data_IF_850093786505
#
_entry.id   IF_850093786505
#
_cell.length_a   1.000
_cell.length_b   1.000
_cell.length_c   1.000
_cell.angle_alpha   90.00
_cell.angle_beta   90.00
_cell.angle_gamma   90.00
#
_symmetry.space_group_name_H-M   'P 1'
#
loop_
_entity.id
_entity.type
_entity.pdbx_description
1 polymer ?
#
# COMPACT_ATOMS: atom_id res chain seq x y z
N UNK A 1 15.56 28.37 -3.13
CA UNK A 1 15.78 27.64 -1.84
C UNK A 1 16.46 26.11 -2.31
N UNK A 2 17.83 26.52 -1.54
CA UNK A 2 17.96 25.04 -1.73
C UNK A 2 17.04 23.42 -1.36
N UNK A 3 17.30 22.44 -1.96
CA UNK A 3 16.18 21.63 -2.17
C UNK A 3 17.24 20.29 -1.41
N UNK A 4 18.30 20.50 -0.72
CA UNK A 4 19.17 19.93 0.27
C UNK A 4 18.54 19.27 1.36
N UNK A 5 18.07 17.65 1.41
CA UNK A 5 17.21 17.03 2.45
C UNK A 5 18.30 16.88 3.58
N UNK A 6 18.14 16.44 4.65
CA UNK A 6 19.08 15.91 5.90
C UNK A 6 18.96 14.96 6.22
N UNK A 7 17.08 14.49 6.02
CA UNK A 7 16.88 12.73 6.10
C UNK A 7 16.03 11.93 5.50
N UNK A 8 16.10 10.76 5.08
CA UNK A 8 15.57 10.05 3.89
C UNK A 8 13.87 10.11 4.24
N UNK A 9 13.54 9.90 5.28
CA UNK A 9 12.07 10.17 5.58
C UNK A 9 11.61 11.51 4.96
N UNK A 10 12.22 12.93 4.85
CA UNK A 10 11.67 13.55 4.02
C UNK A 10 11.60 13.68 2.55
N UNK A 11 11.80 12.55 1.52
CA UNK A 11 11.76 12.26 0.22
C UNK A 11 10.67 11.47 0.55
N UNK A 12 9.58 11.21 1.36
CA UNK A 12 8.77 10.06 1.42
C UNK A 12 7.55 10.80 0.68
N UNK A 13 6.20 10.77 0.17
CA UNK A 13 5.66 11.51 -0.80
C UNK A 13 5.88 12.11 -2.17
N UNK A 14 4.89 12.83 -2.59
CA UNK A 14 5.15 13.88 -3.87
C UNK A 14 5.69 12.45 -5.09
N UNK A 15 5.37 11.45 -5.30
CA UNK A 15 4.81 10.49 -6.04
C UNK A 15 4.45 11.08 -7.69
N UNK A 16 4.85 10.63 -8.84
CA UNK A 16 4.51 11.09 -9.94
C UNK A 16 3.17 10.41 -10.56
N UNK A 17 2.40 11.02 -11.30
CA UNK A 17 1.10 10.43 -12.29
C UNK A 17 1.93 9.87 -13.33
N UNK A 18 2.02 8.64 -13.73
CA UNK A 18 1.79 8.63 -15.20
C UNK A 18 0.53 8.12 -16.18
N UNK A 19 0.35 9.01 -17.10
CA UNK A 19 -0.68 8.16 -17.82
C UNK A 19 -0.12 6.72 -18.78
N UNK A 20 -1.06 5.87 -18.47
CA UNK A 20 -0.74 4.66 -19.61
C UNK A 20 -1.57 4.47 -20.66
N UNK A 21 -0.70 5.55 -21.47
CA UNK A 21 -0.93 5.75 -23.16
C UNK A 21 -0.96 4.15 -23.59
N UNK A 22 -0.29 3.44 -23.28
CA UNK A 22 -0.01 2.58 -24.71
C UNK A 22 -1.22 1.46 -24.22
N UNK A 23 -1.62 1.31 -22.88
CA UNK A 23 -2.71 0.48 -22.50
C UNK A 23 -4.02 1.16 -22.92
N UNK A 24 -4.05 2.02 -22.53
CA UNK A 24 -5.37 2.76 -23.61
C UNK A 24 -5.45 2.81 -24.41
N UNK A 25 -4.41 3.02 -25.59
CA UNK A 25 -4.26 2.57 -26.77
C UNK A 25 -4.56 1.13 -27.65
N UNK A 26 -3.80 0.31 -26.39
CA UNK A 26 -4.16 -1.45 -26.88
C UNK A 26 -5.96 -1.57 -26.71
N UNK A 27 -6.21 -1.28 -25.49
CA UNK A 27 -6.96 -1.66 -25.14
C UNK A 27 -8.63 -0.64 -25.61
N UNK A 28 -8.18 0.01 -26.95
CA UNK A 28 -9.53 1.02 -27.56
C UNK A 28 -10.08 1.83 -25.95
N UNK A 29 -9.10 1.95 -25.21
CA UNK A 29 -10.34 3.01 -24.00
C UNK A 29 -10.25 4.63 -24.28
N UNK A 30 -11.08 4.92 -24.04
CA UNK A 30 -11.49 6.45 -24.23
C UNK A 30 -11.48 7.13 -22.86
N UNK A 31 -11.43 6.84 -22.36
CA UNK A 31 -11.28 6.76 -20.57
C UNK A 31 -9.64 7.35 -20.56
N UNK A 32 -9.18 8.15 -19.59
CA UNK A 32 -7.77 8.20 -18.90
C UNK A 32 -7.57 7.24 -18.13
N UNK A 33 -6.40 6.32 -17.94
CA UNK A 33 -5.68 5.81 -16.79
C UNK A 33 -4.52 6.69 -16.31
N UNK A 34 -4.63 7.04 -15.20
CA UNK A 34 -3.31 7.61 -14.49
C UNK A 34 -3.09 6.91 -13.41
N UNK A 35 -1.72 6.12 -13.47
CA UNK A 35 -0.91 5.34 -12.25
C UNK A 35 -0.29 6.63 -11.56
N UNK A 36 -0.87 6.66 -10.43
CA UNK A 36 -0.58 7.18 -8.88
C UNK A 36 1.10 5.85 -8.86
N UNK A 37 2.67 6.18 -9.02
CA UNK A 37 3.42 5.37 -8.64
C UNK A 37 4.36 5.49 -7.32
N UNK A 38 3.59 4.55 -6.38
CA UNK A 38 4.27 4.33 -5.04
C UNK A 38 5.48 4.04 -4.76
N UNK A 39 5.84 3.55 -5.56
CA UNK A 39 7.33 2.69 -6.04
C UNK A 39 8.94 4.00 -5.91
N UNK A 40 8.71 5.19 -6.03
CA UNK A 40 9.15 6.43 -5.99
C UNK A 40 9.19 6.84 -4.96
N UNK A 41 8.47 6.44 -3.59
CA UNK A 41 8.68 6.37 -2.17
C UNK A 41 10.36 6.13 -2.31
N UNK A 42 11.39 6.58 -0.84
CA UNK A 42 12.92 5.99 -1.11
C UNK A 42 12.91 4.53 -0.80
N UNK A 43 11.76 3.79 0.48
CA UNK A 43 11.45 2.23 0.38
C UNK A 43 10.69 1.81 -0.60
N UNK A 44 10.58 2.13 -1.90
CA UNK A 44 10.07 1.76 -2.74
C UNK A 44 8.69 1.28 -2.80
N UNK A 45 7.62 1.89 -1.96
CA UNK A 45 6.19 1.52 -1.43
C UNK A 45 5.29 2.77 -0.78
N UNK A 46 3.88 2.80 -1.29
CA UNK A 46 2.69 3.48 -0.42
C UNK A 46 3.18 3.69 0.85
N UNK A 47 3.50 2.54 1.71
CA UNK A 47 3.78 1.94 3.29
C UNK A 47 4.84 3.13 4.10
N UNK A 48 5.47 3.39 3.25
CA UNK A 48 6.68 4.81 3.62
C UNK A 48 5.81 5.66 4.44
N UNK A 49 4.76 5.88 3.95
CA UNK A 49 4.18 7.22 3.71
C UNK A 49 3.63 6.58 5.52
N UNK A 50 2.55 5.89 5.83
CA UNK A 50 1.91 5.48 6.79
C UNK A 50 3.42 5.49 8.06
N UNK A 51 3.93 4.31 7.46
CA UNK A 51 5.48 4.07 8.46
C UNK A 51 5.84 5.44 9.13
N UNK A 52 6.02 6.83 8.40
CA UNK A 52 6.41 8.38 8.90
C UNK A 52 5.22 8.75 9.46
N UNK A 53 4.17 8.46 8.97
CA UNK A 53 3.28 9.15 9.69
C UNK A 53 2.57 8.89 11.05
N UNK A 54 2.39 7.58 11.51
CA UNK A 54 2.30 6.50 12.70
C UNK A 54 3.79 6.91 13.55
N UNK A 55 4.90 6.93 13.25
CA UNK A 55 6.21 7.50 13.93
C UNK A 55 5.94 9.01 14.45
N UNK A 56 5.85 9.73 13.13
CA UNK A 56 5.82 11.57 13.82
C UNK A 56 4.15 11.09 14.53
N UNK A 57 3.20 10.73 15.06
CA UNK A 57 2.37 11.25 15.61
C UNK A 57 2.49 10.36 17.07
N UNK A 58 3.36 9.07 17.16
CA UNK A 58 3.83 8.53 18.44
C UNK A 58 4.88 9.49 19.03
N UNK A 59 5.72 10.27 18.10
CA UNK A 59 6.54 10.75 18.64
C UNK A 59 5.70 12.47 19.45
N UNK A 60 5.20 12.82 18.67
CA UNK A 60 3.94 14.23 19.11
C UNK A 60 3.33 13.66 19.63
N UNK A 61 2.79 12.50 20.15
CA UNK A 61 1.97 12.42 21.54
C UNK A 61 3.01 11.85 23.11
N UNK A 62 3.92 11.74 22.41
CA UNK A 62 4.77 10.77 23.37
C UNK A 62 5.04 9.71 23.84
N UNK A 63 4.41 8.83 23.11
CA UNK A 63 4.57 7.39 22.77
C UNK A 63 5.83 6.82 22.41
N UNK A 64 6.80 7.48 22.10
CA UNK A 64 7.64 7.51 20.58
C UNK A 64 8.86 8.23 21.27
N UNK A 65 9.66 7.63 22.04
CA UNK A 65 10.89 8.36 23.12
C UNK A 65 12.65 7.61 21.75
N UNK A 66 13.40 8.50 22.35
CA UNK A 66 14.76 8.48 21.53
C UNK A 66 15.33 7.31 22.02
N UNK A 67 14.80 6.80 23.04
CA UNK A 67 15.31 5.07 23.65
C UNK A 67 13.55 3.97 23.05
N UNK A 68 12.92 4.55 23.01
CA UNK A 68 12.00 3.56 22.40
C UNK A 68 12.13 2.59 21.61
N UNK A 69 12.07 0.85 21.97
CA UNK A 69 11.96 0.50 20.61
C UNK A 69 10.80 0.31 20.23
N UNK A 70 10.69 0.14 18.74
CA UNK A 70 9.58 -0.08 17.84
C UNK A 70 9.35 -1.74 17.37
N UNK A 71 8.12 -2.35 17.28
CA UNK A 71 8.21 -3.51 17.86
C UNK A 71 6.55 -3.78 16.39
N UNK A 72 6.67 -4.06 15.03
CA UNK A 72 5.73 -4.76 14.37
C UNK A 72 5.25 -5.94 13.87
N UNK A 73 4.14 -6.42 14.23
CA UNK A 73 4.03 -7.89 13.20
C UNK A 73 3.76 -7.76 11.96
N UNK A 74 4.47 -7.88 10.98
CA UNK A 74 4.36 -7.49 9.48
C UNK A 74 5.55 -8.43 8.58
N UNK A 75 5.02 -8.61 7.46
CA UNK A 75 6.41 -9.52 7.13
C UNK A 75 6.30 -8.98 5.27
N UNK A 76 5.71 -7.77 5.11
CA UNK A 76 4.75 -6.32 3.80
C UNK A 76 5.84 -5.41 4.23
N UNK A 77 5.37 -4.39 3.28
CA UNK A 77 5.96 -3.68 2.79
C UNK A 77 5.80 -2.18 4.19
N UNK A 78 4.89 -2.70 5.17
CA UNK A 78 5.18 -1.62 6.28
C UNK A 78 6.16 -2.14 6.79
N UNK A 79 6.82 -3.21 7.17
CA UNK A 79 8.06 -3.62 7.89
C UNK A 79 9.20 -2.81 7.13
N UNK A 80 9.15 -2.95 5.64
CA UNK A 80 10.29 -2.49 5.16
C UNK A 80 10.06 -1.00 5.75
N UNK A 81 9.12 -0.20 5.05
CA UNK A 81 8.89 1.36 5.12
C UNK A 81 9.48 1.46 6.84
N UNK A 82 8.71 1.36 7.68
CA UNK A 82 9.21 1.21 9.14
C UNK A 82 10.61 1.17 9.62
N UNK A 83 11.00 0.01 8.89
CA UNK A 83 12.80 -0.02 8.98
C UNK A 83 13.23 1.03 8.32
N UNK A 84 12.90 1.68 6.98
CA UNK A 84 13.56 2.26 6.72
C UNK A 84 13.68 4.12 7.17
N UNK A 85 12.55 4.23 7.87
CA UNK A 85 12.03 5.82 8.33
C UNK A 85 12.67 5.37 9.70
N UNK A 86 12.62 4.19 10.29
CA UNK A 86 13.70 3.57 11.93
C UNK A 86 15.09 3.68 12.00
N UNK A 87 15.51 3.85 10.79
CA UNK A 87 17.02 3.93 10.12
C UNK A 87 17.29 5.18 10.04
N UNK A 88 16.13 6.14 9.82
CA UNK A 88 16.84 7.38 8.86
C UNK A 88 16.67 8.54 10.50
N UNK A 89 16.07 7.95 11.95
CA UNK A 89 16.08 8.42 12.70
C UNK A 89 16.46 7.78 13.81
N UNK A 90 17.39 7.15 14.01
CA UNK A 90 18.27 6.36 14.83
C UNK A 90 17.34 5.35 15.85
N UNK A 91 16.16 4.45 15.46
CA UNK A 91 15.50 3.76 16.30
C UNK A 91 15.39 2.74 16.29
N UNK A 92 15.67 2.01 17.53
CA UNK A 92 15.52 0.58 17.07
C UNK A 92 14.57 -0.19 17.04
N UNK A 93 14.60 -1.12 16.07
CA UNK A 93 13.26 -1.80 15.79
C UNK A 93 12.92 -3.02 15.12
N UNK A 94 12.25 -3.54 15.82
CA UNK A 94 12.32 -5.27 15.52
C UNK A 94 10.86 -5.72 14.95
N UNK A 95 11.15 -6.36 13.83
CA UNK A 95 9.96 -6.85 13.02
C UNK A 95 9.89 -8.35 12.83
N UNK A 96 8.64 -8.54 13.74
CA UNK A 96 7.71 -10.00 14.15
C UNK A 96 7.50 -10.48 12.56
N UNK A 97 7.52 -12.03 12.18
CA UNK A 97 7.17 -12.54 11.05
C UNK A 97 7.01 -13.92 10.99
N UNK A 98 6.13 -14.83 10.11
CA UNK A 98 6.24 -16.01 9.82
C UNK A 98 7.85 -16.23 9.16
N UNK A 99 8.36 -17.69 9.73
CA UNK A 99 9.26 -17.77 9.29
C UNK A 99 9.32 -18.14 7.40
N UNK A 100 7.95 -18.99 6.88
CA UNK A 100 7.51 -18.71 5.71
C UNK A 100 7.69 -17.44 4.69
N UNK A 101 7.62 -16.31 5.12
CA UNK A 101 7.84 -15.09 4.65
C UNK A 101 9.15 -14.95 3.51
N UNK A 102 9.11 -14.04 2.71
CA UNK A 102 10.38 -14.08 1.39
C UNK A 102 11.53 -13.50 1.67
N UNK A 103 12.19 -14.35 1.65
CA UNK A 103 13.88 -13.85 1.91
C UNK A 103 14.29 -12.60 1.44
N UNK A 104 13.52 -12.18 0.46
CA UNK A 104 13.94 -10.54 -0.06
C UNK A 104 13.47 -9.96 0.80
N UNK A 105 12.07 -9.79 1.50
CA UNK A 105 11.16 -8.98 2.23
C UNK A 105 12.39 -8.66 3.66
N UNK A 106 12.71 -9.83 3.71
CA UNK A 106 13.77 -10.25 5.43
C UNK A 106 14.70 -9.50 5.04
N UNK A 107 15.92 -9.69 3.96
CA UNK A 107 16.88 -9.15 3.54
C UNK A 107 16.59 -7.80 3.52
N UNK A 108 16.04 -6.89 2.68
CA UNK A 108 15.70 -5.34 3.13
C UNK A 108 15.25 -5.16 4.45
N UNK A 109 14.63 -5.97 4.97
CA UNK A 109 14.14 -4.82 6.28
C UNK A 109 15.82 -4.92 7.29
N UNK A 110 16.45 -5.93 7.34
CA UNK A 110 18.00 -6.26 7.76
C UNK A 110 18.70 -5.32 7.40
N UNK A 111 18.71 -4.88 6.18
CA UNK A 111 19.91 -4.52 5.34
C UNK A 111 19.62 -2.74 5.76
N UNK A 112 18.47 -2.66 6.36
CA UNK A 112 18.14 -1.02 6.50
C UNK A 112 17.69 -1.36 8.71
N UNK A 113 18.64 -2.38 9.54
CA UNK A 113 19.31 -2.28 10.51
C UNK A 113 18.16 -3.22 11.26
N UNK A 114 17.20 -3.35 10.62
CA UNK A 114 15.97 -4.03 11.42
C UNK A 114 16.12 -5.35 12.20
N UNK A 115 15.55 -5.70 13.68
CA UNK A 115 15.93 -6.90 14.09
C UNK A 115 14.93 -7.66 13.63
N UNK A 116 14.94 -9.03 13.03
CA UNK A 116 13.99 -10.01 12.49
C UNK A 116 13.69 -10.79 14.01
N UNK A 117 12.46 -11.27 14.32
CA UNK A 117 11.84 -12.22 14.99
C UNK A 117 10.88 -13.31 14.44
N UNK A 118 11.45 -14.22 13.77
CA UNK A 118 10.63 -15.02 13.27
C UNK A 118 10.07 -16.09 13.89
N UNK A 119 8.82 -16.28 13.41
CA UNK A 119 7.56 -16.99 14.71
C UNK A 119 7.81 -18.23 13.61
N UNK A 120 6.99 -19.33 13.96
CA UNK A 120 7.01 -20.75 13.46
C UNK A 120 5.43 -20.86 12.74
N UNK A 121 6.15 -20.92 11.27
CA UNK A 121 5.11 -20.88 10.11
C UNK A 121 3.56 -21.25 10.17
N UNK A 122 3.34 -22.31 11.02
CA UNK A 122 2.71 -23.01 10.75
C UNK A 122 1.35 -21.90 11.63
N UNK A 123 2.00 -21.54 12.55
CA UNK A 123 0.84 -20.14 13.21
C UNK A 123 0.52 -19.09 12.08
N UNK A 124 1.18 -18.67 11.21
CA UNK A 124 1.13 -17.33 10.16
C UNK A 124 1.34 -16.40 11.06
N UNK A 125 0.62 -15.34 10.97
CA UNK A 125 0.11 -13.55 11.38
C UNK A 125 -0.20 -13.78 12.63
N UNK A 126 -1.25 -14.52 13.20
CA UNK A 126 -1.72 -14.76 14.53
C UNK A 126 -0.49 -14.99 15.70
N UNK A 127 0.48 -15.86 14.74
CA UNK A 127 1.87 -15.99 15.77
C UNK A 127 2.58 -14.91 15.75
N UNK A 128 2.64 -14.19 14.71
CA UNK A 128 3.29 -13.13 14.85
C UNK A 128 2.92 -12.13 15.74
N UNK A 129 1.62 -11.94 15.71
CA UNK A 129 1.26 -10.39 16.33
C UNK A 129 1.16 -11.31 18.24
N UNK A 130 0.68 -12.43 18.41
CA UNK A 130 1.29 -12.95 19.63
C UNK A 130 2.43 -12.70 20.38
N UNK A 131 3.58 -12.53 19.37
CA UNK A 131 4.78 -12.83 19.92
C UNK A 131 5.19 -11.14 19.83
N UNK A 132 4.91 -10.61 18.95
CA UNK A 132 4.65 -8.78 19.11
C UNK A 132 4.17 -8.03 20.76
N UNK A 133 2.87 -9.04 21.07
CA UNK A 133 2.61 -8.26 21.97
C UNK A 133 3.58 -9.15 23.27
N UNK A 134 4.01 -10.19 23.24
CA UNK A 134 4.70 -10.62 24.49
C UNK A 134 6.27 -9.63 24.35
N UNK A 135 7.06 -9.62 23.38
CA UNK A 135 7.96 -8.86 23.15
C UNK A 135 7.83 -7.55 23.38
N UNK A 136 6.34 -6.63 23.60
CA UNK A 136 6.39 -5.61 24.11
C UNK A 136 6.15 -5.39 25.21
N UNK A 137 5.81 -6.61 25.76
CA UNK A 137 6.08 -6.52 27.54
C UNK A 137 7.34 -6.65 28.37
N UNK A 138 7.72 -7.74 27.41
CA UNK A 138 9.15 -7.63 28.00
C UNK A 138 10.11 -6.68 27.65
N UNK A 139 9.75 -6.05 26.37
CA UNK A 139 11.12 -4.63 26.87
C UNK A 139 10.47 -3.39 26.61
N UNK A 140 10.79 -2.86 27.84
CA UNK A 140 10.30 -1.30 28.22
C UNK A 140 10.54 0.14 27.45
N UNK A 141 9.58 0.50 26.86
CA UNK A 141 9.39 1.63 26.57
C UNK A 141 9.29 1.49 24.64
N UNK A 142 8.37 0.03 24.56
CA UNK A 142 8.56 -0.38 23.40
C UNK A 142 6.95 0.16 22.57
N UNK A 143 7.32 0.20 21.27
CA UNK A 143 5.91 0.91 20.70
C UNK A 143 5.06 0.34 19.42
N UNK A 144 3.91 -0.57 19.48
CA UNK A 144 3.78 -1.18 18.40
C UNK A 144 2.78 -0.32 17.30
N UNK A 145 3.09 0.20 16.15
CA UNK A 145 2.52 1.37 15.69
C UNK A 145 0.72 0.60 15.15
N UNK A 146 0.90 -0.52 14.85
CA UNK A 146 -0.58 -1.19 14.59
C UNK A 146 -1.27 -0.81 13.28
N UNK A 147 -0.51 -0.94 12.03
CA UNK A 147 -1.04 -0.40 11.03
C UNK A 147 -2.56 -0.82 10.27
N UNK A 148 -3.42 -2.35 10.89
CA UNK A 148 -4.59 -1.99 11.04
C UNK A 148 -5.84 -1.45 11.99
N UNK A 149 -5.19 -0.45 12.73
CA UNK A 149 -5.96 -0.11 13.89
C UNK A 149 -5.34 1.65 14.08
N UNK A 150 -4.69 1.92 13.60
CA UNK A 150 -3.93 3.04 14.05
C UNK A 150 -4.38 4.27 13.22
N UNK A 151 -4.87 5.05 13.26
CA UNK A 151 -5.74 6.18 12.49
C UNK A 151 -4.67 7.05 11.83
N UNK A 152 -3.62 7.15 12.27
CA UNK A 152 -2.55 7.67 11.55
C UNK A 152 -2.11 7.58 10.07
N UNK A 153 -2.72 6.01 9.69
CA UNK A 153 -2.66 5.46 8.36
C UNK A 153 -4.11 6.17 7.74
N UNK A 154 -4.96 6.09 7.42
CA UNK A 154 -5.74 6.57 7.00
C UNK A 154 -5.58 8.24 6.85
N UNK A 155 -4.96 8.84 7.99
CA UNK A 155 -5.02 10.13 8.28
C UNK A 155 -3.45 10.48 7.14
N UNK A 156 -2.63 9.88 6.78
CA UNK A 156 -1.30 10.00 6.10
C UNK A 156 -1.93 10.37 4.17
N UNK A 157 -2.82 9.39 4.05
CA UNK A 157 -3.46 9.50 2.51
C UNK A 157 -4.38 10.66 2.38
N UNK A 158 -4.89 11.36 3.61
CA UNK A 158 -6.09 11.90 3.48
C UNK A 158 -5.31 13.44 3.58
N UNK A 159 -3.78 13.39 4.05
CA UNK A 159 -3.32 14.60 4.33
C UNK A 159 -2.00 15.23 3.65
N UNK A 160 -1.71 13.90 2.49
CA UNK A 160 -0.49 13.63 1.38
C UNK A 160 -0.70 13.24 -0.19
N UNK A 161 -1.32 11.86 -0.14
CA UNK A 161 -1.40 11.35 -1.21
C UNK A 161 -2.94 11.37 -1.70
N UNK A 162 -3.91 12.49 -1.54
CA UNK A 162 -4.90 12.89 -1.55
C UNK A 162 -5.13 14.24 -2.43
N UNK A 163 -4.27 15.21 -1.39
CA UNK A 163 -3.97 16.36 -1.99
C UNK A 163 -2.86 16.47 -3.36
N UNK A 164 -1.73 15.48 -3.16
CA UNK A 164 -1.05 15.44 -4.14
C UNK A 164 -1.92 14.66 -5.72
N UNK A 165 -2.61 13.68 -5.84
CA UNK A 165 -3.38 13.77 -6.71
C UNK A 165 -4.35 14.25 -7.24
N UNK A 166 -5.25 15.47 -6.25
CA UNK A 166 -6.08 16.18 -6.78
C UNK A 166 -5.39 17.43 -7.11
N UNK A 167 -4.17 17.84 -6.75
CA UNK A 167 -3.03 18.82 -7.76
C UNK A 167 -2.51 18.35 -8.69
N UNK A 168 -2.06 17.22 -9.28
CA UNK A 168 -0.95 16.79 -9.85
C UNK A 168 -2.72 17.09 -11.78
N UNK A 169 -3.76 16.40 -10.55
CA UNK A 169 -4.98 16.60 -12.18
C UNK A 169 -5.81 18.24 -12.32
N UNK A 170 -5.32 18.73 -11.64
CA UNK A 170 -5.93 20.34 -11.68
C UNK A 170 -7.10 19.78 -10.94
N UNK A 171 -7.61 18.66 -10.30
CA UNK A 171 -9.25 18.40 -9.57
C UNK A 171 -9.64 17.66 -10.57
N UNK A 172 -9.23 16.92 -12.16
CA UNK A 172 -9.96 16.63 -12.30
C UNK A 172 -9.78 15.33 -12.58
N UNK A 173 -10.32 14.53 -11.16
CA UNK A 173 -10.80 13.34 -10.89
C UNK A 173 -12.39 12.54 -10.92
N UNK A 174 -12.53 11.49 -11.60
CA UNK A 174 -13.27 11.23 -11.90
C UNK A 174 -14.49 10.13 -11.83
N UNK A 175 -12.82 8.94 -11.46
CA UNK A 175 -12.95 7.81 -10.44
C UNK A 175 -11.09 7.66 -9.70
N UNK A 176 -11.43 7.11 -8.68
CA UNK A 176 -10.54 6.62 -7.74
C UNK A 176 -9.76 4.72 -7.36
N UNK A 177 -9.21 4.40 -8.00
CA UNK A 177 -9.07 2.86 -7.80
C UNK A 177 -7.72 2.30 -6.78
N UNK A 178 -8.34 2.00 -5.78
CA UNK A 178 -7.47 1.17 -4.94
C UNK A 178 -7.10 -0.53 -4.41
N UNK A 179 -6.55 -0.88 -4.68
CA UNK A 179 -6.20 -2.27 -3.61
C UNK A 179 -6.51 -2.31 -1.91
N UNK A 180 -7.05 -2.77 -1.66
CA UNK A 180 -7.64 -2.97 -0.36
C UNK A 180 -6.42 -3.97 0.61
N UNK A 181 -5.24 -3.41 1.11
CA UNK A 181 -5.03 -4.24 2.10
C UNK A 181 -5.15 -3.73 3.66
N UNK A 182 -4.85 -2.97 4.43
CA UNK A 182 -5.06 -2.16 5.37
C UNK A 182 -6.37 -1.12 5.55
N UNK A 183 -6.82 -0.64 4.01
CA UNK A 183 -7.89 0.11 3.98
C UNK A 183 -7.67 1.99 3.90
N UNK A 184 -6.51 2.06 4.83
CA UNK A 184 -5.83 3.19 4.43
C UNK A 184 -5.57 3.71 3.64
N UNK A 185 -5.44 3.59 2.14
CA UNK A 185 -5.29 4.39 1.04
C UNK A 185 -6.79 4.64 0.45
N UNK A 186 -7.69 4.07 0.33
CA UNK A 186 -9.25 3.92 -0.25
C UNK A 186 -10.01 5.26 0.76
N UNK A 187 -9.47 4.69 1.97
CA UNK A 187 -10.28 5.88 3.15
C UNK A 187 -9.52 6.58 3.26
N UNK A 188 -8.42 7.20 3.26
CA UNK A 188 -7.13 8.59 3.11
C UNK A 188 -7.67 9.63 1.84
N UNK A 189 -7.58 8.96 0.81
CA UNK A 189 -7.61 9.34 -0.51
C UNK A 189 -8.77 9.31 -0.82
N UNK A 190 -10.04 8.65 -0.78
CA UNK A 190 -11.41 8.53 -1.07
C UNK A 190 -12.08 9.69 -0.17
N UNK A 191 -11.69 10.12 1.21
CA UNK A 191 -12.46 11.17 1.99
C UNK A 191 -11.90 12.32 1.62
N UNK A 192 -10.40 12.37 1.19
CA UNK A 192 -10.02 13.91 0.71
C UNK A 192 -10.98 14.04 -0.76
N UNK A 193 -10.73 13.09 -1.64
CA UNK A 193 -11.05 13.50 -2.89
C UNK A 193 -12.71 14.07 -3.21
N UNK A 194 -13.46 12.97 -2.35
CA UNK A 194 -14.97 13.35 -2.01
C UNK A 194 -15.46 14.66 -1.59
N UNK A 195 -14.34 15.07 -0.56
CA UNK A 195 -14.63 16.34 0.35
C UNK A 195 -14.40 17.25 -0.54
N UNK A 196 -13.29 17.43 -2.26
CA UNK A 196 -13.35 18.07 -2.99
C UNK A 196 -14.40 18.28 -3.91
N UNK A 197 -14.68 16.95 -4.64
CA UNK A 197 -15.89 16.33 -5.70
C UNK A 197 -16.94 15.50 -4.99
N UNK A 198 -18.10 15.67 -4.27
CA UNK A 198 -18.77 14.33 -4.05
C UNK A 198 -18.92 13.76 -4.98
N UNK A 199 -18.93 13.58 -6.13
CA UNK A 199 -19.57 12.61 -7.56
C UNK A 199 -18.07 12.04 -7.94
N UNK A 200 -17.08 12.26 -6.95
CA UNK A 200 -15.60 11.25 -7.62
C UNK A 200 -16.40 9.95 -6.97
N UNK A 201 -16.15 8.96 -7.79
CA UNK A 201 -16.27 7.29 -7.57
C UNK A 201 -15.29 6.82 -7.15
N UNK A 202 -15.13 6.24 -5.93
CA UNK A 202 -13.96 5.54 -5.50
C UNK A 202 -14.29 3.83 -5.08
N UNK A 203 -13.66 3.35 -5.73
CA UNK A 203 -13.55 1.62 -5.74
C UNK A 203 -12.30 0.89 -5.22
N UNK A 204 -12.92 0.12 -4.63
CA UNK A 204 -12.20 -1.10 -3.84
C UNK A 204 -11.65 -1.99 -4.71
N UNK A 205 -10.37 -2.23 -4.86
CA UNK A 205 -10.39 -3.76 -5.34
C UNK A 205 -9.65 -4.63 -4.05
N UNK A 206 -10.07 -5.57 -4.11
CA UNK A 206 -9.62 -7.43 -3.42
C UNK A 206 -9.77 -8.30 -4.41
N UNK A 207 -8.98 -9.28 -3.73
CA UNK A 207 -8.60 -10.79 -4.26
C UNK A 207 -9.87 -11.49 -4.42
N UNK A 208 -10.17 -11.97 -5.80
CA UNK A 208 -11.54 -12.93 -5.71
C UNK A 208 -12.01 -13.72 -4.96
N UNK A 209 -10.50 -14.70 -4.70
CA UNK A 209 -10.98 -15.75 -4.02
C UNK A 209 -10.82 -15.43 -2.15
N UNK A 210 -10.39 -14.36 -1.95
CA UNK A 210 -10.94 -13.56 -0.42
C UNK A 210 -11.46 -12.30 -0.89
N UNK A 211 -12.32 -12.29 -1.03
CA UNK A 211 -13.39 -11.26 -1.26
C UNK A 211 -14.50 -10.69 0.18
N UNK A 212 -13.63 -10.56 1.03
CA UNK A 212 -14.19 -10.20 2.12
C UNK A 212 -15.09 -9.17 2.33
N UNK A 213 -14.68 -8.06 1.71
CA UNK A 213 -15.24 -6.64 0.99
C UNK A 213 -16.77 -7.09 0.53
N UNK A 214 -16.72 -7.69 0.21
CA UNK A 214 -18.23 -8.07 -1.10
C UNK A 214 -18.96 -9.54 -0.13
N UNK A 215 -18.24 -9.59 1.24
CA UNK A 215 -19.45 -10.43 1.73
C UNK A 215 -19.03 -12.14 1.28
N UNK A 216 -18.16 -12.11 1.15
CA UNK A 216 -17.30 -13.57 0.90
C UNK A 216 -16.59 -14.51 2.04
N UNK A 217 -16.35 -15.40 2.43
CA UNK A 217 -15.26 -15.64 3.33
C UNK A 217 -14.03 -15.29 3.03
N UNK A 218 -12.97 -15.12 3.82
CA UNK A 218 -11.62 -15.19 3.52
C UNK A 218 -11.37 -16.55 2.47
N UNK A 219 -10.06 -16.21 2.13
CA UNK A 219 -8.86 -17.65 1.59
C UNK A 219 -7.80 -17.48 0.87
N UNK A 220 -7.56 -18.17 0.48
CA UNK A 220 -5.89 -18.27 0.02
C UNK A 220 -6.16 -17.31 -1.38
N UNK A 221 -4.81 -16.34 -1.34
CA UNK A 221 -4.77 -15.92 -2.93
C UNK A 221 -3.48 -15.21 -2.98
N UNK A 222 -2.59 -14.89 -4.29
CA UNK A 222 -1.65 -14.30 -4.52
C UNK A 222 -1.51 -13.32 -4.45
N UNK A 223 -2.30 -12.23 -4.58
CA UNK A 223 -2.31 -10.70 -4.54
C UNK A 223 -1.84 -10.06 -3.60
N UNK A 224 -0.42 -10.49 -2.99
CA UNK A 224 0.44 -9.84 -2.10
C UNK A 224 0.24 -8.04 -1.97
N UNK A 225 0.43 -7.89 -0.39
CA UNK A 225 -0.32 -6.74 -0.16
C UNK A 225 -1.59 -6.11 -0.43
N UNK A 226 -2.59 -7.00 -0.60
CA UNK A 226 -3.88 -6.86 -0.69
C UNK A 226 -4.78 -7.68 0.22
N UNK A 227 -6.53 -7.98 0.35
CA UNK A 227 -6.74 -8.88 0.89
C UNK A 227 -6.24 -9.49 2.26
N UNK A 228 -6.50 -8.97 3.48
CA UNK A 228 -6.30 -8.99 5.27
C UNK A 228 -6.99 -10.18 5.21
N UNK A 229 -8.61 -10.76 4.80
CA UNK A 229 -8.70 -11.83 5.39
C UNK A 229 -9.68 -11.10 6.49
N UNK A 230 -9.95 -9.85 7.06
CA UNK A 230 -11.38 -9.22 7.70
C UNK A 230 -11.16 -8.11 6.92
N UNK A 231 -12.04 -7.14 7.59
CA UNK A 231 -12.42 -5.81 7.21
C UNK A 231 -11.66 -5.34 8.29
N UNK A 232 -10.27 -4.33 8.31
CA UNK A 232 -9.56 -3.61 9.25
C UNK A 232 -10.39 -2.24 10.04
N UNK A 233 -9.79 -2.01 11.01
CA UNK A 233 -10.57 -0.57 11.84
C UNK A 233 -10.39 0.80 11.17
N UNK A 234 -9.35 0.82 10.34
CA UNK A 234 -8.94 1.80 9.79
C UNK A 234 -9.78 2.12 8.25
N UNK A 235 -10.46 1.13 7.99
CA UNK A 235 -11.13 1.14 6.34
C UNK A 235 -12.49 1.38 7.19
N UNK A 236 -12.57 2.59 6.70
CA UNK A 236 -14.25 3.71 6.61
C UNK A 236 -14.78 2.81 4.94
N UNK A 237 -15.71 1.95 5.61
CA UNK A 237 -16.62 1.09 4.15
C UNK A 237 -17.56 1.74 3.68
N UNK A 238 -17.70 3.28 4.04
CA UNK A 238 -18.67 3.97 3.41
C UNK A 238 -18.29 5.14 2.57
N UNK A 239 -16.99 5.02 2.55
CA UNK A 239 -15.89 5.95 1.32
C UNK A 239 -16.06 5.08 -0.41
N UNK A 240 -16.10 4.28 -0.31
CA UNK A 240 -15.79 3.64 -1.46
C UNK A 240 -17.52 2.90 -2.06
N UNK A 241 -17.70 3.41 -3.62
CA UNK A 241 -19.00 3.22 -4.12
C UNK A 241 -19.27 1.82 -4.74
N UNK A 242 -17.96 1.03 -5.26
CA UNK A 242 -18.05 -0.25 -5.72
C UNK A 242 -16.47 -0.75 -5.39
N UNK A 243 -17.09 -2.30 -5.46
CA UNK A 243 -15.84 -3.35 -5.03
C UNK A 243 -15.35 -4.31 -6.56
N UNK A 244 -14.49 -4.11 -7.02
CA UNK A 244 -13.86 -5.02 -8.01
C UNK A 244 -13.10 -6.29 -7.51
N UNK A 245 -13.67 -7.61 -7.40
CA UNK A 245 -12.81 -8.24 -6.98
C UNK A 245 -12.24 -8.82 -8.37
N UNK A 246 -11.11 -9.19 -7.96
CA UNK A 246 -9.48 -9.41 -9.32
C UNK A 246 -8.45 -10.62 -9.38
N UNK A 247 -9.46 -12.02 -9.72
CA UNK A 247 -8.77 -13.10 -9.98
C UNK A 247 -6.40 -12.88 -10.07
N UNK A 248 -6.39 -13.99 -9.28
CA UNK A 248 -4.64 -13.90 -9.40
C UNK A 248 -3.99 -13.89 -10.74
N UNK A 249 -4.92 -14.67 -11.65
CA UNK A 249 -4.15 -14.66 -13.24
C UNK A 249 -4.20 -13.15 -13.51
N UNK A 250 -5.32 -12.42 -14.03
CA UNK A 250 -5.46 -11.38 -14.31
C UNK A 250 -4.57 -10.40 -13.98
N UNK A 251 -4.15 -10.05 -11.93
CA UNK A 251 -3.62 -9.03 -11.36
C UNK A 251 -1.99 -9.89 -12.48
N UNK A 252 -1.44 -11.24 -12.38
CA UNK A 252 -0.09 -11.34 -12.68
C UNK A 252 -0.29 -10.44 -14.50
N UNK A 253 -1.51 -11.10 -14.75
CA UNK A 253 -0.74 -10.73 -16.42
C UNK A 253 -1.02 -9.68 -16.56
N UNK A 254 -1.96 -8.54 -16.17
CA UNK A 254 -1.83 -6.90 -15.86
C UNK A 254 -0.56 -6.68 -15.69
N UNK A 255 -0.14 -7.11 -14.30
CA UNK A 255 1.56 -6.54 -13.52
C UNK A 255 2.73 -6.42 -15.06
N UNK A 256 2.38 -7.82 -15.57
CA UNK A 256 3.39 -8.30 -16.94
C UNK A 256 3.18 -6.76 -17.77
N UNK A 257 2.18 -6.89 -18.26
CA UNK A 257 1.94 -6.02 -19.28
C UNK A 257 2.18 -4.61 -19.02
N UNK A 258 1.78 -4.03 -17.69
CA UNK A 258 2.22 -2.73 -17.15
C UNK A 258 4.14 -2.34 -17.45
N UNK A 259 4.67 -3.71 -17.34
CA UNK A 259 6.27 -4.03 -17.22
C UNK A 259 6.35 -3.69 -18.69
N UNK A 260 5.86 -4.41 -19.61
CA UNK A 260 6.41 -4.40 -21.37
C UNK A 260 5.90 -3.15 -22.48
N UNK A 261 4.55 -2.40 -21.75
CA UNK A 261 3.80 -1.43 -22.19
C UNK A 261 4.17 -0.51 -22.56
N UNK A 262 4.12 0.04 -20.74
CA UNK A 262 4.58 1.37 -19.65
C UNK A 262 5.82 1.41 -19.20
N UNK A 263 6.31 0.26 -19.64
CA UNK A 263 8.13 0.67 -19.06
C UNK A 263 8.35 0.73 -17.47
N UNK A 264 7.31 0.39 -16.65
CA UNK A 264 7.21 0.23 -15.62
C UNK A 264 7.56 -0.84 -14.95
N UNK A 265 8.02 -1.48 -13.86
CA UNK A 265 7.77 -2.35 -12.87
C UNK A 265 7.28 -2.26 -11.46
N UNK A 266 6.36 -3.37 -11.81
CA UNK A 266 5.39 -3.06 -10.37
C UNK A 266 4.57 -4.60 -9.74
N UNK A 267 3.93 -4.33 -8.72
CA UNK A 267 3.71 -5.67 -7.70
C UNK A 267 2.82 -6.04 -8.10
N UNK A 268 2.19 -7.17 -7.75
CA UNK A 268 1.14 -8.02 -7.95
C UNK A 268 -0.64 -7.06 -7.93
N UNK A 269 -0.46 -6.81 -6.68
CA UNK A 269 -0.91 -5.36 -6.59
C UNK A 269 -1.76 -4.64 -7.19
N UNK A 270 -0.39 -4.13 -7.94
CA UNK A 270 -0.83 -2.60 -8.54
C UNK A 270 -1.20 -3.31 -10.16
N UNK A 271 -1.04 -5.08 -10.79
CA UNK A 271 -1.50 -5.27 -11.54
C UNK A 271 -3.36 -5.94 -11.24
N UNK A 272 -2.79 -6.03 -10.05
CA UNK A 272 -4.87 -5.92 -9.78
C UNK A 272 -5.40 -4.70 -10.13
N UNK A 273 -5.12 -3.48 -9.38
CA UNK A 273 -5.49 -2.30 -9.28
C UNK A 273 -5.78 -1.77 -10.74
N UNK A 274 -4.54 -1.99 -11.53
CA UNK A 274 -4.70 -1.49 -13.05
C UNK A 274 -5.80 -2.15 -13.82
N UNK A 275 -5.75 -3.66 -13.67
CA UNK A 275 -6.77 -4.79 -14.49
C UNK A 275 -8.37 -3.58 -14.02
N UNK A 276 -8.31 -3.64 -12.55
CA UNK A 276 -9.97 -3.22 -12.35
C UNK A 276 -10.09 -1.53 -12.79
N UNK A 277 -9.00 -0.73 -13.34
CA UNK A 277 -9.24 0.64 -14.06
C UNK A 277 -9.30 0.12 -15.60
N UNK A 278 -8.67 -0.76 -15.76
CA UNK A 278 -9.26 -0.88 -17.01
C UNK A 278 -10.63 -2.01 -17.78
N UNK A 279 -11.14 -2.39 -16.63
CA UNK A 279 -12.80 -2.75 -16.68
C UNK A 279 -13.53 -1.81 -16.69
N UNK A 280 -13.67 -1.09 -15.50
CA UNK A 280 -13.69 0.46 -15.46
C UNK A 280 -13.81 1.61 -16.75
N UNK A 281 -12.58 1.45 -17.72
CA UNK A 281 -12.38 2.40 -18.49
C UNK A 281 -13.14 1.70 -19.80
N UNK A 282 -13.25 0.65 -20.08
CA UNK A 282 -14.17 -0.05 -20.85
C UNK A 282 -15.56 -0.19 -20.78
N UNK A 283 -16.18 0.74 -19.60
CA UNK A 283 -17.71 0.79 -19.93
C UNK A 283 -18.28 2.35 -20.47
N UNK A 284 -18.88 2.13 -21.33
CA UNK A 284 -19.27 3.20 -21.72
C UNK A 284 -19.97 4.59 -20.98
N UNK A 285 -20.40 4.17 -20.06
CA UNK A 285 -20.61 5.67 -19.01
C UNK A 285 -19.41 6.27 -18.50
N UNK A 286 -18.08 5.82 -18.51
CA UNK A 286 -17.00 6.24 -18.05
C UNK A 286 -16.14 6.82 -19.18
N UNK A 287 -16.46 6.57 -20.72
CA UNK A 287 -16.27 7.78 -21.76
C UNK A 287 -15.71 8.82 -21.62
N UNK A 288 -14.41 9.41 -21.74
CA UNK A 288 -13.96 10.95 -21.34
C UNK A 288 -14.01 11.14 -19.72
N UNK A 289 -13.91 10.17 -19.07
CA UNK A 289 -13.45 10.25 -17.55
C UNK A 289 -11.82 9.88 -17.45
N UNK A 290 -11.47 10.42 -16.34
CA UNK A 290 -10.25 10.54 -15.47
C UNK A 290 -10.51 9.33 -14.65
N UNK A 291 -9.60 8.13 -14.72
CA UNK A 291 -9.55 7.42 -13.67
C UNK A 291 -7.87 7.36 -13.26
N UNK A 292 -7.95 7.83 -11.99
CA UNK A 292 -6.65 7.69 -10.95
C UNK A 292 -6.55 6.30 -10.18
N UNK A 293 -5.86 5.24 -10.79
CA UNK A 293 -5.19 4.21 -10.15
C UNK A 293 -3.87 4.14 -9.45
N UNK A 294 -4.12 4.01 -7.88
CA UNK A 294 -2.89 3.96 -7.24
C UNK A 294 -1.97 2.25 -7.32
N UNK A 295 -0.45 2.10 -7.64
CA UNK A 295 0.68 1.29 -7.70
C UNK A 295 1.15 1.21 -6.44
N UNK A 296 0.52 0.29 -5.50
CA UNK A 296 1.35 0.37 -4.34
C UNK A 296 2.97 0.32 -4.17
N UNK A 297 3.67 -0.23 -4.84
CA UNK A 297 5.06 -1.06 -4.74
C UNK A 297 6.42 -1.10 -6.18
N UNK A 298 7.29 -1.34 -6.33
CA UNK A 298 8.03 -1.95 -6.83
C UNK A 298 7.96 -3.18 -7.42
N UNK A 299 7.74 -3.71 -9.05
CA UNK A 299 8.16 -5.11 -9.41
C UNK A 299 9.55 -5.95 -8.97
N UNK A 300 10.54 -4.91 -8.95
CA UNK A 300 12.17 -5.96 -7.94
C UNK A 300 11.43 -6.73 -6.64
N UNK A 301 10.78 -6.84 -6.13
CA UNK A 301 9.90 -7.53 -5.05
C UNK A 301 9.56 -8.83 -5.35
N UNK A 302 9.25 -9.14 -6.46
CA UNK A 302 8.44 -10.32 -7.03
C UNK A 302 9.32 -10.94 -8.68
N UNK A 303 10.17 -10.62 -8.54
CA UNK A 303 11.12 -11.32 -9.74
C UNK A 303 11.10 -12.42 -9.33
N UNK A 304 11.03 -13.10 -8.26
CA UNK A 304 11.41 -15.02 -8.26
C UNK A 304 9.83 -14.96 -7.98
N UNK A 305 8.54 -14.72 -8.38
CA UNK A 305 7.53 -15.20 -8.21
C UNK A 305 6.71 -15.33 -9.55
N UNK A 306 5.79 -15.82 -9.72
CA UNK A 306 4.86 -16.34 -10.66
C UNK A 306 4.78 -14.55 -11.38
N UNK A 307 4.49 -13.44 -10.84
CA UNK A 307 4.62 -12.49 -11.48
C UNK A 307 5.76 -12.35 -12.92
N UNK A 308 6.80 -12.51 -12.74
CA UNK A 308 8.19 -12.56 -13.56
C UNK A 308 8.45 -13.78 -13.73
N UNK A 309 8.74 -14.70 -13.09
CA UNK A 309 9.49 -16.11 -13.00
C UNK A 309 8.22 -16.32 -14.00
N UNK A 310 9.14 -18.03 -15.68
CA UNK A 310 8.98 -18.69 -15.96
C UNK A 310 7.73 -19.80 -15.69
#
# INVERSE_FOLDING_TARGET
MSKIYTSADQLIGRTPLLELTHIEKKYGLKAKILAKLEYFNPAGSVKDRIAKAMIDEAEKSGKLKADSVIIEPTSGNTGIGLAAVAAARGYRIIIVMPETMSVERRQLMKAYGAELVLTEGAKGMKGAIARAEELSKEIPNSFIPGQFVNPANPKAHFETTGPEIYADTDGEVDIFVAGVGTGGTVTGVGQYLKSKNPKVKVVAVEPASSAVLSGKPSGAHKVQGSGAGFVPDVLDTAVYDEIIPVENEDAFSTGKEIGKNEGVLVGISSGAAVHAAIELAKRPENEGKTIVVLLPDTGDRYLSTPLFAE
#
